data_IF_577351791822
#
_entry.id   IF_577351791822
#
_cell.length_a   1.000
_cell.length_b   1.000
_cell.length_c   1.000
_cell.angle_alpha   90.00
_cell.angle_beta   90.00
_cell.angle_gamma   90.00
#
_symmetry.space_group_name_H-M   'P 1'
#
loop_
_entity.id
_entity.type
_entity.pdbx_description
1 polymer ?
#
# COMPACT_ATOMS: atom_id res chain seq x y z
N UNK A 1 12.83 7.72 -12.68
CA UNK A 1 11.84 6.91 -11.61
C UNK A 1 11.48 8.68 -10.57
N UNK A 2 10.16 8.56 -10.32
CA UNK A 2 10.09 9.52 -9.22
C UNK A 2 10.28 9.72 -8.16
N UNK A 3 11.52 10.30 -7.45
CA UNK A 3 12.06 9.85 -5.96
C UNK A 3 11.56 11.34 -5.17
N UNK A 4 10.80 12.08 -5.43
CA UNK A 4 10.24 12.97 -5.12
C UNK A 4 9.29 12.84 -3.48
N UNK A 5 10.16 13.18 -2.35
CA UNK A 5 9.52 12.80 -1.56
C UNK A 5 7.94 13.62 -0.94
N UNK A 6 6.90 13.01 -0.75
CA UNK A 6 5.74 13.62 -0.39
C UNK A 6 6.11 14.82 0.90
N UNK A 7 5.24 15.71 0.97
CA UNK A 7 5.01 15.94 2.79
C UNK A 7 4.17 15.28 3.05
N UNK A 8 4.47 15.30 4.54
CA UNK A 8 3.31 14.21 5.45
C UNK A 8 2.03 14.23 5.07
N UNK A 9 1.17 15.44 5.07
CA UNK A 9 0.00 15.72 4.81
C UNK A 9 -0.59 14.87 3.96
N UNK A 10 0.31 15.43 2.68
CA UNK A 10 -0.37 15.09 1.56
C UNK A 10 0.15 13.13 1.21
N UNK A 11 1.20 12.76 1.57
CA UNK A 11 1.74 11.15 1.86
C UNK A 11 0.08 10.76 2.59
N UNK A 12 -0.39 11.29 3.96
CA UNK A 12 -1.45 10.79 4.38
C UNK A 12 -2.48 10.87 3.69
N UNK A 13 -2.63 11.93 2.53
CA UNK A 13 -4.11 12.23 2.10
C UNK A 13 -4.29 11.25 0.58
N UNK A 14 -3.01 10.99 0.22
CA UNK A 14 -2.93 9.63 -0.55
C UNK A 14 -3.04 8.59 -0.12
N UNK A 15 -2.80 8.14 0.95
CA UNK A 15 -2.49 6.37 1.01
C UNK A 15 -4.30 6.27 1.79
N UNK A 16 -4.83 7.57 2.61
CA UNK A 16 -6.13 7.83 2.75
C UNK A 16 -7.11 7.19 1.78
N UNK A 17 -6.87 8.07 1.09
CA UNK A 17 -7.79 8.08 -0.18
C UNK A 17 -7.73 6.89 -1.09
N UNK A 18 -6.43 6.69 -1.45
CA UNK A 18 -6.11 5.71 -2.79
C UNK A 18 -6.73 3.87 -1.84
N UNK A 19 -6.29 4.02 -0.82
CA UNK A 19 -5.92 2.68 -0.02
C UNK A 19 -6.51 2.53 1.07
N UNK A 20 -7.40 3.29 1.50
CA UNK A 20 -8.11 3.28 3.30
C UNK A 20 -6.48 3.52 4.27
N UNK A 21 -5.36 3.59 3.72
CA UNK A 21 -4.36 3.40 4.75
C UNK A 21 -4.72 4.45 5.73
N UNK A 22 -3.88 4.25 6.87
CA UNK A 22 -3.54 5.37 7.79
C UNK A 22 -1.99 5.64 8.31
N UNK A 23 -1.69 6.88 8.18
CA UNK A 23 -0.12 7.32 9.10
C UNK A 23 -0.34 7.71 9.83
N UNK A 24 0.57 7.12 10.63
CA UNK A 24 0.32 7.50 12.01
C UNK A 24 1.63 7.58 12.66
N UNK A 25 1.95 8.65 13.91
CA UNK A 25 3.22 9.26 14.49
C UNK A 25 2.80 8.83 15.41
N UNK A 26 4.32 8.26 15.73
CA UNK A 26 4.33 7.55 16.69
C UNK A 26 6.03 7.94 17.36
N UNK A 27 6.13 8.97 17.29
CA UNK A 27 7.54 9.79 18.05
C UNK A 27 6.96 9.58 19.58
N UNK A 28 7.89 8.88 20.20
CA UNK A 28 8.47 8.71 21.64
C UNK A 28 9.23 9.95 22.38
N UNK A 29 9.16 11.14 21.80
CA UNK A 29 10.02 12.61 22.41
C UNK A 29 11.49 12.47 21.86
N UNK A 30 11.21 11.87 20.59
CA UNK A 30 12.21 11.81 20.02
C UNK A 30 12.39 12.11 18.21
N UNK A 31 13.37 11.54 17.33
CA UNK A 31 12.77 11.68 16.08
C UNK A 31 11.90 11.33 15.74
N UNK A 32 11.31 12.34 14.61
CA UNK A 32 9.98 11.81 14.22
C UNK A 32 9.89 10.17 13.42
N UNK A 33 9.22 9.69 13.88
CA UNK A 33 8.59 8.23 13.42
C UNK A 33 7.51 7.75 12.58
N UNK A 34 6.85 7.67 11.62
CA UNK A 34 6.11 7.76 11.04
C UNK A 34 5.99 5.90 10.99
N UNK A 35 4.25 5.74 10.99
CA UNK A 35 4.01 4.35 10.73
C UNK A 35 2.78 4.31 9.55
N UNK A 36 3.18 3.38 8.57
CA UNK A 36 1.39 3.36 8.07
C UNK A 36 1.27 2.37 8.38
N UNK A 37 -0.23 2.17 8.36
CA UNK A 37 -0.99 0.79 8.30
C UNK A 37 -1.99 0.82 7.61
N UNK A 38 -2.11 -0.39 7.18
CA UNK A 38 -3.09 -1.13 6.29
C UNK A 38 -4.99 -0.78 6.86
N UNK A 39 -5.48 -0.94 5.55
CA UNK A 39 -7.34 -1.00 6.29
C UNK A 39 -7.43 -2.09 7.29
N UNK A 40 -6.88 -3.23 7.58
CA UNK A 40 -7.67 -3.78 8.26
C UNK A 40 -6.11 -3.45 10.14
N UNK A 41 -5.75 -2.57 9.70
CA UNK A 41 -5.33 -2.18 11.19
C UNK A 41 -3.84 -2.70 11.14
N UNK A 42 -2.97 -3.60 10.31
CA UNK A 42 -2.23 -4.04 10.38
C UNK A 42 -0.97 -2.86 9.93
N UNK A 43 0.74 -3.31 10.65
CA UNK A 43 1.46 -2.59 10.25
C UNK A 43 2.28 -2.76 8.90
N UNK A 44 2.03 -1.81 7.36
CA UNK A 44 2.34 -2.09 6.25
C UNK A 44 3.43 -2.77 5.97
N UNK A 45 4.80 -2.26 6.36
CA UNK A 45 5.73 -2.59 6.97
C UNK A 45 6.16 -3.69 7.58
N UNK A 46 5.04 -4.50 8.35
CA UNK A 46 4.95 -6.04 8.78
C UNK A 46 5.36 -7.00 8.17
N UNK A 47 5.84 -6.74 6.61
CA UNK A 47 5.82 -7.80 6.11
C UNK A 47 7.45 -7.32 4.80
N UNK A 48 8.15 -8.88 4.36
CA UNK A 48 8.67 -8.85 3.63
C UNK A 48 8.24 -8.21 2.14
N UNK A 49 7.67 -8.38 1.70
CA UNK A 49 6.49 -8.12 0.41
C UNK A 49 6.58 -6.71 0.25
N UNK A 50 5.80 -5.63 1.55
CA UNK A 50 6.13 -4.72 1.44
C UNK A 50 6.99 -3.66 1.55
N UNK A 51 8.38 -3.87 2.24
CA UNK A 51 9.64 -3.34 2.12
C UNK A 51 10.14 -2.85 1.03
N UNK A 52 9.56 -3.97 -0.32
CA UNK A 52 9.88 -3.06 -1.86
C UNK A 52 9.44 -2.13 -2.28
N UNK A 53 8.03 -0.96 -1.48
CA UNK A 53 7.53 0.12 -1.64
C UNK A 53 8.02 1.16 -0.73
N UNK A 54 8.40 2.34 -1.26
CA UNK A 54 8.57 3.54 -0.35
C UNK A 54 7.49 4.17 -0.72
N UNK A 55 6.33 4.26 0.29
CA UNK A 55 5.01 4.94 0.26
C UNK A 55 5.57 6.58 0.96
N UNK A 56 6.79 6.93 1.15
CA UNK A 56 6.77 8.30 1.18
C UNK A 56 7.36 9.18 -0.02
N UNK A 57 6.90 8.62 -1.31
CA UNK A 57 7.58 9.36 -2.05
C UNK A 57 6.15 8.53 -3.58
N UNK A 58 5.68 9.79 -4.19
CA UNK A 58 4.81 9.38 -4.88
C UNK A 58 5.26 8.16 -5.91
N UNK A 59 6.67 8.05 -6.87
CA UNK A 59 6.87 6.79 -7.53
C UNK A 59 6.97 5.54 -6.81
N UNK A 60 6.62 5.62 -5.41
CA UNK A 60 6.61 4.21 -4.63
C UNK A 60 5.03 3.66 -4.74
N UNK A 61 4.11 4.88 -4.04
CA UNK A 61 2.88 4.64 -4.15
C UNK A 61 2.25 4.00 -5.58
N UNK A 62 3.10 4.62 -6.63
CA UNK A 62 2.37 4.19 -8.16
C UNK A 62 2.68 3.01 -8.23
N UNK A 63 3.78 2.32 -7.94
CA UNK A 63 4.40 1.08 -8.37
C UNK A 63 3.59 0.18 -6.97
N UNK A 64 3.18 0.38 -5.69
CA UNK A 64 2.08 -0.41 -5.03
C UNK A 64 0.79 -0.34 -5.79
N UNK A 65 0.59 0.89 -6.25
CA UNK A 65 -0.94 0.27 -6.59
C UNK A 65 -0.71 -0.29 -8.00
N UNK A 66 0.01 -0.23 -8.74
CA UNK A 66 0.23 -1.15 -9.92
C UNK A 66 0.60 -2.85 -9.48
N UNK A 67 1.19 -3.07 -8.40
CA UNK A 67 1.19 -4.22 -8.09
C UNK A 67 -0.17 -4.90 -7.53
N UNK A 68 -0.99 -4.26 -6.95
CA UNK A 68 -2.09 -4.21 -6.10
C UNK A 68 -2.94 -4.59 -7.97
N UNK A 69 -2.97 -3.67 -8.11
CA UNK A 69 -3.96 -4.00 -9.65
C UNK A 69 -3.37 -4.94 -10.52
N UNK A 70 -2.46 -5.69 -10.85
CA UNK A 70 -1.92 -6.45 -10.96
C UNK A 70 -2.17 -7.92 -10.61
N UNK A 71 -2.13 -7.58 -9.19
CA UNK A 71 -3.04 -8.62 -8.42
C UNK A 71 -4.05 -9.05 -8.26
N UNK A 72 -4.72 -8.20 -8.80
CA UNK A 72 -5.81 -7.93 -8.75
C UNK A 72 -6.61 -8.56 -9.69
N UNK A 73 -5.91 -8.40 -10.73
CA UNK A 73 -6.61 -8.65 -12.26
C UNK A 73 -6.01 -10.38 -12.29
N UNK A 74 -5.19 -10.38 -11.21
CA UNK A 74 -4.41 -11.85 -12.09
C UNK A 74 -5.81 -13.07 -10.80
N UNK A 75 -6.13 -12.50 -9.81
CA UNK A 75 -7.33 -12.94 -8.72
C UNK A 75 -8.47 -12.90 -9.47
N UNK A 76 -8.92 -12.07 -10.39
CA UNK A 76 -10.69 -12.24 -11.34
C UNK A 76 -10.12 -12.95 -12.32
N UNK A 77 -9.20 -13.16 -12.73
CA UNK A 77 -8.90 -14.52 -13.66
C UNK A 77 -9.07 -15.60 -13.53
N UNK A 78 -8.48 -15.86 -12.05
CA UNK A 78 -8.09 -17.36 -11.53
C UNK A 78 -10.02 -17.59 -11.11
N UNK A 79 -10.55 -16.60 -10.83
CA UNK A 79 -11.86 -16.45 -10.35
C UNK A 79 -12.52 -16.93 -11.41
N UNK A 80 -12.68 -16.37 -12.57
CA UNK A 80 -13.42 -16.96 -14.06
C UNK A 80 -13.36 -18.32 -14.48
N UNK A 81 -11.45 -18.54 -14.92
CA UNK A 81 -11.15 -19.91 -14.82
C UNK A 81 -12.00 -20.93 -14.16
N UNK A 82 -12.12 -20.83 -12.81
CA UNK A 82 -12.56 -21.39 -11.28
C UNK A 82 -14.56 -21.71 -12.01
N UNK A 83 -14.72 -20.04 -11.59
CA UNK A 83 -16.42 -20.42 -12.29
C UNK A 83 -16.61 -21.51 -13.37
N UNK A 84 -15.51 -21.43 -14.84
CA UNK A 84 -15.79 -21.89 -16.45
C UNK A 84 -15.91 -23.26 -16.03
N UNK A 85 -14.65 -23.46 -15.68
CA UNK A 85 -14.33 -25.23 -14.83
C UNK A 85 -15.74 -25.83 -13.60
N UNK A 86 -16.52 -24.91 -13.55
CA UNK A 86 -17.29 -25.10 -12.90
C UNK A 86 -16.75 -26.21 -10.75
N UNK A 87 -15.39 -24.90 -10.72
CA UNK A 87 -14.72 -25.32 -9.27
C UNK A 87 -15.13 -24.12 -8.47
N UNK A 88 -16.26 -24.65 -7.52
CA UNK A 88 -16.48 -23.48 -6.36
C UNK A 88 -15.07 -23.51 -5.36
#
# INVERSE_FOLDING_TARGET
>A
MITTELTIELQKEILDKMFGFALVDESDGGEPHYVVYDEDGNEFYGSNENCKYDLSTIGGIIRYAEDRGYKMGYLSCQMDMRKVLGIS
#
